data_IF_173298077068
#
_entry.id   IF_173298077068
#
_cell.length_a   1.000
_cell.length_b   1.000
_cell.length_c   1.000
_cell.angle_alpha   90.00
_cell.angle_beta   90.00
_cell.angle_gamma   90.00
#
_symmetry.space_group_name_H-M   'P 1'
#
loop_
_entity.id
_entity.type
_entity.pdbx_description
1 polymer ?
#
# COMPACT_ATOMS: atom_id res chain seq x y z
N UNK A 1 16.51 57.41 -19.87
CA UNK A 1 15.12 57.02 -19.38
C UNK A 1 15.63 55.85 -20.07
N UNK A 2 16.20 54.47 -20.35
CA UNK A 2 15.81 52.99 -20.85
C UNK A 2 15.97 51.84 -19.75
N UNK A 3 14.63 51.83 -18.94
CA UNK A 3 14.83 50.35 -18.35
C UNK A 3 15.08 49.10 -18.82
N UNK A 4 16.33 48.47 -18.81
CA UNK A 4 16.39 47.13 -19.57
C UNK A 4 15.77 46.29 -18.77
N UNK A 5 14.87 45.03 -20.05
CA UNK A 5 14.06 44.27 -19.54
C UNK A 5 15.12 43.01 -18.31
N UNK A 6 13.89 42.84 -17.70
CA UNK A 6 13.27 41.37 -17.17
C UNK A 6 14.15 40.16 -17.50
N UNK A 7 14.33 39.43 -16.62
CA UNK A 7 14.30 38.28 -16.12
C UNK A 7 13.50 37.52 -14.94
N UNK A 8 12.52 37.06 -14.92
CA UNK A 8 12.02 36.15 -13.98
C UNK A 8 12.11 35.19 -13.95
N UNK A 9 13.38 34.78 -12.90
CA UNK A 9 13.32 33.23 -12.87
C UNK A 9 12.52 32.72 -12.09
N UNK A 10 11.22 31.64 -12.64
CA UNK A 10 10.58 30.79 -11.68
C UNK A 10 10.95 29.45 -11.86
N UNK A 11 11.60 29.15 -10.97
CA UNK A 11 11.84 27.41 -11.24
C UNK A 11 10.64 26.87 -10.20
N UNK A 12 9.82 26.41 -10.50
CA UNK A 12 8.65 25.86 -9.81
C UNK A 12 9.40 24.06 -10.06
N UNK A 13 10.03 23.64 -8.73
CA UNK A 13 10.24 22.80 -8.59
C UNK A 13 9.19 21.70 -8.01
N UNK A 14 8.13 21.29 -8.50
CA UNK A 14 7.35 19.79 -8.32
C UNK A 14 7.85 18.72 -8.24
N UNK A 15 8.54 18.81 -6.92
CA UNK A 15 9.22 16.96 -6.48
C UNK A 15 8.00 16.47 -5.10
N UNK A 16 7.16 15.62 -5.65
CA UNK A 16 7.35 14.26 -5.03
C UNK A 16 5.57 14.68 -4.19
N UNK A 17 4.51 14.54 -4.75
CA UNK A 17 3.58 14.47 -3.52
C UNK A 17 2.67 12.98 -3.71
N UNK A 18 3.22 12.10 -4.24
CA UNK A 18 2.45 10.77 -4.32
C UNK A 18 2.92 9.67 -3.70
N UNK A 19 3.99 9.68 -2.74
CA UNK A 19 3.56 8.64 -1.30
C UNK A 19 2.97 9.11 -0.06
N UNK A 20 3.10 10.37 -0.03
CA UNK A 20 2.10 10.36 1.14
C UNK A 20 0.23 10.39 1.53
N UNK A 21 0.09 10.98 0.06
CA UNK A 21 -1.11 10.44 -0.10
C UNK A 21 -1.65 9.37 0.00
N UNK A 22 -1.19 8.30 -0.81
CA UNK A 22 -1.17 6.82 -0.58
C UNK A 22 -1.29 5.97 0.57
N UNK A 23 -0.12 6.95 0.99
CA UNK A 23 -0.50 6.14 2.99
C UNK A 23 -1.45 6.36 3.90
N UNK A 24 -1.82 8.03 3.73
CA UNK A 24 -3.09 8.04 4.34
C UNK A 24 -4.61 7.30 3.95
N UNK A 25 -4.85 7.39 2.90
CA UNK A 25 -5.81 6.56 2.34
C UNK A 25 -6.27 5.27 2.21
N UNK A 26 -4.84 4.37 1.79
CA UNK A 26 -4.65 3.15 2.14
C UNK A 26 -5.16 2.67 3.43
N UNK A 27 -4.11 3.15 4.61
CA UNK A 27 -4.47 2.99 5.99
C UNK A 27 -5.82 2.82 6.76
N UNK A 28 -6.14 4.19 6.12
CA UNK A 28 -7.80 4.18 6.45
C UNK A 28 -8.81 3.57 6.09
N UNK A 29 -8.39 2.91 4.59
CA UNK A 29 -9.08 1.63 3.86
C UNK A 29 -9.22 0.47 4.54
N UNK A 30 -7.69 0.46 4.93
CA UNK A 30 -7.55 -0.66 6.30
C UNK A 30 -8.14 -0.69 7.75
N UNK A 31 -8.20 0.08 7.86
CA UNK A 31 -8.86 0.67 9.10
C UNK A 31 -10.60 -0.16 9.00
N UNK A 32 -11.17 0.79 8.04
CA UNK A 32 -12.66 0.55 7.63
C UNK A 32 -13.06 -0.71 7.50
N UNK A 33 -11.86 -1.47 6.93
CA UNK A 33 -12.36 -3.15 6.93
C UNK A 33 -11.87 -4.16 7.63
N UNK A 34 -11.48 -3.22 8.67
CA UNK A 34 -11.07 -4.07 9.71
C UNK A 34 -9.98 -4.57 9.96
N UNK A 35 -9.16 -4.61 8.44
CA UNK A 35 -7.46 -5.58 8.65
C UNK A 35 -6.74 -5.64 9.90
N UNK A 36 -6.57 -3.92 10.49
CA UNK A 36 -6.04 -3.90 11.86
C UNK A 36 -5.86 -4.79 12.79
N UNK A 37 -7.00 -5.18 12.99
CA UNK A 37 -7.93 -6.09 13.90
C UNK A 37 -6.70 -7.34 14.06
N UNK A 38 -6.18 -7.89 13.07
CA UNK A 38 -4.83 -9.02 12.80
C UNK A 38 -3.91 -8.39 12.31
N UNK A 39 -3.48 -7.58 12.03
CA UNK A 39 -2.28 -7.21 10.99
C UNK A 39 -1.82 -5.74 11.71
N UNK A 40 -0.92 -5.43 11.71
CA UNK A 40 0.07 -4.38 11.87
C UNK A 40 0.65 -3.52 10.60
N UNK A 41 1.21 -2.66 10.64
CA UNK A 41 1.78 -2.23 9.82
C UNK A 41 3.60 -2.81 9.85
N UNK A 42 3.73 -2.66 10.71
CA UNK A 42 5.23 -2.91 11.07
C UNK A 42 5.73 -3.93 11.93
N UNK A 43 4.75 -4.86 12.88
CA UNK A 43 4.93 -5.64 14.02
C UNK A 43 3.55 -6.64 13.61
N UNK A 44 4.37 -7.76 14.21
CA UNK A 44 3.48 -9.18 14.31
C UNK A 44 2.58 -8.74 15.40
N UNK A 45 1.09 -9.60 14.34
CA UNK A 45 -0.09 -9.62 15.85
C UNK A 45 -0.60 -10.89 15.49
N UNK A 46 -1.84 -11.13 14.66
CA UNK A 46 -1.88 -12.60 14.17
C UNK A 46 -1.41 -12.66 13.37
N UNK A 47 -2.23 -12.07 11.68
CA UNK A 47 -1.14 -11.86 10.57
C UNK A 47 0.23 -11.39 10.71
N UNK A 48 1.09 -11.82 9.25
CA UNK A 48 2.23 -11.27 9.41
C UNK A 48 2.43 -9.42 9.72
N UNK A 49 3.47 -8.54 9.82
CA UNK A 49 3.57 -7.25 9.22
C UNK A 49 2.98 -7.03 7.82
N UNK A 50 2.12 -5.71 7.70
CA UNK A 50 1.93 -5.93 6.30
C UNK A 50 3.53 -5.16 5.51
N UNK A 51 4.07 -4.30 5.95
CA UNK A 51 5.70 -4.09 5.66
C UNK A 51 6.39 -5.55 5.37
N UNK A 52 6.35 -6.54 6.19
CA UNK A 52 7.10 -7.94 5.46
C UNK A 52 6.33 -8.32 4.12
N UNK A 53 4.96 -8.31 4.26
CA UNK A 53 4.31 -8.59 2.89
C UNK A 53 4.87 -7.78 1.80
N UNK A 54 4.60 -6.22 2.11
CA UNK A 54 5.35 -5.79 0.97
C UNK A 54 6.65 -6.12 0.43
N UNK A 55 7.56 -6.67 1.43
CA UNK A 55 8.94 -6.72 1.03
C UNK A 55 8.99 -8.49 0.27
N UNK A 56 8.43 -9.25 0.86
CA UNK A 56 8.12 -10.41 -0.02
C UNK A 56 8.12 -10.33 -1.19
N UNK A 57 6.81 -9.42 -1.54
CA UNK A 57 6.40 -9.60 -3.15
C UNK A 57 6.50 -8.03 -3.83
N UNK A 58 7.58 -7.61 -3.28
CA UNK A 58 8.14 -6.23 -3.95
C UNK A 58 8.42 -6.13 -5.46
N UNK A 59 8.07 -5.18 -6.15
CA UNK A 59 8.35 -5.47 -7.32
C UNK A 59 8.15 -6.78 -8.43
N UNK A 60 6.93 -7.00 -8.17
CA UNK A 60 6.34 -8.59 -9.29
C UNK A 60 5.23 -7.76 -9.86
N UNK A 61 4.88 -6.15 -9.48
CA UNK A 61 3.96 -5.82 -10.78
C UNK A 61 2.04 -5.83 -10.49
N UNK A 62 1.62 -5.69 -11.18
CA UNK A 62 -0.05 -5.80 -11.31
C UNK A 62 -0.64 -7.28 -10.94
N UNK A 63 0.49 -8.61 -11.47
CA UNK A 63 0.03 -9.89 -11.36
C UNK A 63 0.27 -10.27 -9.28
N UNK A 64 1.45 -9.40 -8.55
CA UNK A 64 1.04 -9.71 -7.56
C UNK A 64 0.16 -8.74 -6.56
N UNK A 65 -0.57 -7.45 -6.93
CA UNK A 65 -2.08 -6.56 -6.74
C UNK A 65 -2.91 -7.59 -6.51
N UNK A 66 -3.10 -8.20 -7.67
CA UNK A 66 -4.32 -9.40 -8.08
C UNK A 66 -4.13 -11.16 -7.16
N UNK A 67 -3.16 -11.26 -7.13
CA UNK A 67 -2.96 -12.02 -6.29
C UNK A 67 -2.98 -11.89 -4.70
N UNK A 68 -2.45 -10.90 -4.20
CA UNK A 68 -2.93 -10.10 -2.75
C UNK A 68 -4.74 -9.67 -2.77
N UNK A 69 -5.17 -9.38 -3.47
CA UNK A 69 -6.30 -9.00 -3.62
C UNK A 69 -7.16 -10.23 -3.74
N UNK A 70 -7.29 -11.23 -4.17
CA UNK A 70 -7.24 -12.99 -3.96
C UNK A 70 -7.18 -13.07 -3.01
N UNK A 71 -6.06 -13.18 -2.33
CA UNK A 71 -6.01 -13.83 -0.87
C UNK A 71 -6.91 -13.28 0.39
N UNK A 72 -6.90 -11.64 0.00
CA UNK A 72 -7.82 -10.89 1.32
C UNK A 72 -9.04 -11.22 1.04
N UNK A 73 -9.65 -11.07 -0.27
CA UNK A 73 -11.38 -11.75 -0.60
C UNK A 73 -11.07 -13.27 -0.36
N UNK A 74 -10.70 -14.07 -0.50
CA UNK A 74 -10.74 -15.34 -0.59
C UNK A 74 -9.69 -16.20 1.12
N UNK A 75 -9.01 -15.22 1.67
CA UNK A 75 -8.38 -15.72 2.59
C UNK A 75 -7.26 -16.71 2.35
N UNK A 76 -6.46 -17.46 3.54
CA UNK A 76 -5.29 -18.17 2.96
C UNK A 76 -4.54 -18.89 4.37
N UNK A 77 -3.93 -20.13 4.09
CA UNK A 77 -3.35 -21.14 4.86
C UNK A 77 -1.94 -20.99 4.51
N UNK A 78 -1.36 -21.03 5.83
CA UNK A 78 0.34 -22.05 5.65
C UNK A 78 1.64 -21.17 4.89
N UNK A 79 1.12 -19.63 4.30
CA UNK A 79 1.89 -18.37 3.81
C UNK A 79 2.73 -18.55 4.94
N UNK A 80 2.14 -17.56 5.61
CA UNK A 80 2.88 -17.34 6.97
C UNK A 80 2.92 -17.81 8.51
N UNK A 81 2.28 -19.11 8.33
CA UNK A 81 1.98 -19.70 9.74
C UNK A 81 1.07 -20.95 9.93
N UNK A 82 0.58 -21.21 10.50
CA UNK A 82 -0.39 -22.41 11.07
C UNK A 82 -1.79 -21.79 10.79
N UNK A 83 -2.03 -19.95 11.69
CA UNK A 83 -3.05 -19.80 11.76
C UNK A 83 -3.87 -19.12 10.07
N UNK A 84 -4.69 -19.63 9.88
CA UNK A 84 -5.58 -19.33 8.73
C UNK A 84 -6.11 -17.82 8.55
N UNK A 85 -5.96 -16.81 7.23
CA UNK A 85 -6.72 -15.64 7.14
C UNK A 85 -8.12 -16.11 6.83
N UNK A 86 -8.95 -15.44 7.80
CA UNK A 86 -10.48 -16.05 7.22
C UNK A 86 -10.91 -14.61 5.52
N UNK A 87 -11.74 -15.81 5.06
CA UNK A 87 -11.91 -14.65 3.68
C UNK A 87 -12.47 -13.44 4.19
N UNK A 88 -12.47 -12.10 3.48
CA UNK A 88 -13.07 -10.92 4.28
C UNK A 88 -13.80 -10.75 2.92
N UNK A 89 -14.90 -11.35 3.32
CA UNK A 89 -16.44 -11.77 2.32
C UNK A 89 -16.72 -9.99 2.08
N UNK A 90 -16.73 -9.51 2.77
CA UNK A 90 -17.49 -7.70 3.36
C UNK A 90 -16.32 -6.84 2.72
N UNK A 91 -15.49 -7.19 1.73
CA UNK A 91 -14.40 -6.32 0.79
C UNK A 91 -14.69 -6.87 -0.76
N UNK A 92 -14.90 -5.40 -1.30
CA UNK A 92 -15.39 -5.65 -2.68
C UNK A 92 -14.44 -5.69 -3.39
N UNK A 93 -14.20 -6.51 -5.14
CA UNK A 93 -12.93 -6.21 -5.64
C UNK A 93 -12.10 -5.39 -6.10
N UNK A 94 -12.46 -3.77 -6.04
CA UNK A 94 -12.13 -2.37 -6.01
C UNK A 94 -11.14 -2.37 -4.47
N UNK A 95 -12.41 -2.56 -3.85
CA UNK A 95 -11.39 -2.35 -2.12
C UNK A 95 -10.06 -3.30 -1.94
N UNK A 96 -10.34 -4.43 -2.63
CA UNK A 96 -9.21 -5.28 -2.17
C UNK A 96 -8.06 -5.10 -3.06
N UNK A 97 -8.40 -4.42 -4.14
CA UNK A 97 -6.88 -3.99 -5.14
C UNK A 97 -6.38 -2.91 -4.77
N UNK A 98 -7.29 -2.09 -4.10
CA UNK A 98 -6.44 -0.58 -3.90
C UNK A 98 -6.21 -0.93 -2.22
N UNK A 99 -6.74 -1.74 -1.56
CA UNK A 99 -5.68 -2.37 -0.23
C UNK A 99 -4.54 -3.51 -0.67
N UNK A 100 -4.29 -4.28 -1.53
CA UNK A 100 -3.00 -4.71 -2.20
C UNK A 100 -2.32 -3.72 -2.76
N UNK A 101 -2.18 -2.59 -3.16
CA UNK A 101 -1.51 -1.90 -4.16
C UNK A 101 -1.15 -0.56 -3.32
N UNK A 102 -1.91 -0.59 -2.22
CA UNK A 102 -1.21 0.18 -0.56
C UNK A 102 -0.36 -0.77 0.14
N UNK A 103 -1.03 -1.75 0.41
CA UNK A 103 0.34 -3.04 0.91
C UNK A 103 1.58 -3.09 0.49
N UNK A 104 1.41 -3.34 -0.85
CA UNK A 104 3.06 -3.14 -1.53
C UNK A 104 3.62 -2.36 -1.73
N UNK A 105 2.88 -1.06 -1.81
CA UNK A 105 3.80 0.50 -1.68
C UNK A 105 4.66 0.54 -0.25
N UNK A 106 4.06 -0.53 0.76
CA UNK A 106 4.84 -0.20 2.36
C UNK A 106 5.98 -0.60 2.04
N UNK A 107 6.99 -1.86 1.02
CA UNK A 107 7.74 -1.78 0.50
C UNK A 107 8.95 -0.83 0.65
N UNK A 108 10.02 -0.74 1.50
CA UNK A 108 10.91 0.06 1.17
C UNK A 108 11.79 0.52 -0.07
N UNK A 109 12.15 1.83 -0.58
CA UNK A 109 12.18 1.74 -2.02
C UNK A 109 13.37 1.00 -2.28
N UNK A 110 13.65 0.22 -3.47
CA UNK A 110 15.01 -0.40 -3.88
C UNK A 110 15.67 0.51 -3.99
N UNK A 111 17.11 0.16 -3.56
CA UNK A 111 17.96 0.94 -3.74
C UNK A 111 18.92 0.89 -4.99
#
# INVERSE_FOLDING_TARGET
MHLKSSLLLAAACVLGAGAAQAQTTGLDLAKNKACMACHQVEAKRVGPPLKSVAERYAGQGDAMVDYLAGKIRGGGRGAWGAVPMPAQTQVSPDDARALAEWILSLAPPKQ
#
